data_IF_376097080746
#
_entry.id   IF_376097080746
#
_cell.length_a   1.000
_cell.length_b   1.000
_cell.length_c   1.000
_cell.angle_alpha   90.00
_cell.angle_beta   90.00
_cell.angle_gamma   90.00
#
_symmetry.space_group_name_H-M   'P 1'
#
loop_
_entity.id
_entity.type
_entity.pdbx_description
1 polymer ?
#
# COMPACT_ATOMS: atom_id res chain seq x y z
N UNK A 1 6.42 -1.63 -42.70
CA UNK A 1 6.78 -2.14 -41.25
C UNK A 1 5.42 -1.87 -40.50
N UNK A 2 4.03 -1.39 -41.13
CA UNK A 2 3.41 -1.14 -40.80
C UNK A 2 2.02 -2.24 -39.83
N UNK A 3 2.58 -3.65 -40.02
CA UNK A 3 1.92 -4.79 -40.10
C UNK A 3 3.00 -5.84 -38.57
N UNK A 4 3.95 -5.51 -38.21
CA UNK A 4 4.71 -5.90 -37.11
C UNK A 4 4.23 -5.73 -35.97
N UNK A 5 4.41 -6.66 -35.36
CA UNK A 5 3.48 -6.61 -33.74
C UNK A 5 4.36 -7.33 -33.12
N UNK A 6 4.65 -7.19 -31.75
CA UNK A 6 5.61 -7.44 -30.40
C UNK A 6 4.93 -8.81 -30.11
N UNK A 7 5.07 -9.79 -29.97
CA UNK A 7 3.89 -10.89 -29.57
C UNK A 7 4.48 -11.62 -28.40
N UNK A 8 3.89 -11.57 -26.99
CA UNK A 8 4.41 -12.58 -25.67
C UNK A 8 3.72 -13.37 -25.33
N UNK A 9 4.33 -14.56 -25.33
CA UNK A 9 3.93 -15.87 -25.42
C UNK A 9 3.67 -16.23 -23.42
N UNK A 10 2.40 -16.00 -22.88
CA UNK A 10 2.56 -16.10 -21.84
C UNK A 10 1.37 -17.42 -20.88
N UNK A 11 1.70 -18.15 -19.98
CA UNK A 11 0.67 -19.33 -19.57
C UNK A 11 -0.56 -18.65 -18.92
N UNK A 12 -0.45 -17.19 -18.30
CA UNK A 12 -1.89 -17.17 -17.85
C UNK A 12 -1.32 -15.10 -17.91
N UNK A 13 -2.11 -14.54 -18.71
CA UNK A 13 -2.47 -12.86 -18.80
C UNK A 13 -2.21 -12.21 -17.54
N UNK A 14 -3.17 -12.92 -15.95
CA UNK A 14 -3.72 -11.94 -15.28
C UNK A 14 -2.46 -12.14 -14.04
N UNK A 15 -1.25 -13.03 -14.38
CA UNK A 15 -0.13 -12.96 -13.80
C UNK A 15 1.04 -12.44 -14.61
N UNK A 16 0.52 -11.66 -15.69
CA UNK A 16 1.96 -11.05 -16.21
C UNK A 16 1.94 -9.42 -15.32
N UNK A 17 2.87 -9.45 -14.92
CA UNK A 17 3.29 -8.13 -14.42
C UNK A 17 2.64 -6.61 -14.58
N UNK A 18 2.17 -6.53 -15.65
CA UNK A 18 1.67 -5.35 -16.49
C UNK A 18 0.20 -5.57 -16.18
N UNK A 19 -0.51 -6.53 -16.04
CA UNK A 19 -1.89 -6.82 -16.44
C UNK A 19 -2.18 -7.07 -14.45
N UNK A 20 -1.28 -7.43 -13.74
CA UNK A 20 -0.88 -7.84 -11.95
C UNK A 20 -0.74 -6.48 -11.56
N UNK A 21 -0.01 -5.53 -11.86
CA UNK A 21 0.32 -4.60 -11.62
C UNK A 21 -1.37 -2.73 -11.57
N UNK A 22 -1.94 -3.22 -12.39
CA UNK A 22 -3.50 -2.40 -12.93
C UNK A 22 -2.93 -1.80 -14.28
N UNK A 23 -1.67 -1.86 -14.52
CA UNK A 23 -0.95 -0.70 -15.70
C UNK A 23 -1.69 -1.08 -16.82
N UNK A 24 -1.92 -2.73 -17.13
CA UNK A 24 -2.84 -3.32 -18.26
C UNK A 24 -4.25 -3.70 -17.60
N UNK A 25 -5.49 -2.78 -18.44
CA UNK A 25 -7.01 -3.40 -17.94
C UNK A 25 -7.71 -4.05 -18.79
N UNK A 26 -8.00 -4.91 -18.95
CA UNK A 26 -8.83 -6.08 -19.58
C UNK A 26 -10.20 -4.92 -20.16
N UNK A 27 -10.36 -4.73 -21.03
CA UNK A 27 -11.95 -3.87 -21.19
C UNK A 27 -12.93 -4.88 -21.60
N UNK A 28 -12.43 -6.13 -22.17
CA UNK A 28 -13.48 -6.47 -23.19
C UNK A 28 -12.64 -7.81 -22.72
N UNK A 29 -13.55 -8.77 -23.24
CA UNK A 29 -13.79 -10.63 -23.42
C UNK A 29 -12.80 -11.03 -21.57
N UNK A 30 -12.01 -12.09 -22.20
CA UNK A 30 -11.35 -12.61 -21.28
C UNK A 30 -10.17 -12.77 -21.44
N UNK A 31 -9.58 -13.14 -20.00
CA UNK A 31 -8.22 -13.17 -20.01
C UNK A 31 -7.53 -14.55 -20.22
N UNK A 32 -5.90 -15.09 -20.72
CA UNK A 32 -5.98 -15.96 -21.35
C UNK A 32 -5.70 -16.69 -20.20
N UNK A 33 -5.48 -18.05 -19.57
CA UNK A 33 -5.34 -19.00 -19.17
C UNK A 33 -4.63 -20.41 -19.98
N UNK A 34 -3.90 -21.11 -18.83
CA UNK A 34 -3.25 -21.78 -18.92
C UNK A 34 -3.56 -23.02 -19.43
N UNK A 35 -4.59 -23.61 -20.08
CA UNK A 35 -5.19 -24.53 -21.28
C UNK A 35 -6.07 -23.82 -22.10
N UNK A 36 -5.78 -22.55 -22.68
CA UNK A 36 -6.27 -21.83 -23.48
C UNK A 36 -5.22 -22.19 -24.87
N UNK A 37 -6.11 -22.54 -26.15
CA UNK A 37 -5.04 -22.47 -26.85
C UNK A 37 -5.38 -21.48 -28.26
N UNK A 38 -4.42 -20.72 -29.26
CA UNK A 38 -4.75 -20.19 -29.97
C UNK A 38 -5.86 -19.00 -29.59
N UNK A 39 -5.28 -18.30 -28.85
CA UNK A 39 -5.76 -17.27 -27.73
C UNK A 39 -4.48 -16.05 -28.13
N UNK A 40 -5.90 -14.87 -27.93
CA UNK A 40 -4.75 -13.43 -28.22
C UNK A 40 -5.29 -12.44 -27.55
N UNK A 41 -4.83 -11.40 -27.12
CA UNK A 41 -5.13 -10.62 -25.97
C UNK A 41 -4.79 -9.63 -27.19
N UNK A 42 -5.28 -7.87 -27.64
CA UNK A 42 -4.81 -7.04 -28.19
C UNK A 42 -5.03 -5.72 -27.48
N UNK A 43 -4.22 -4.87 -27.75
CA UNK A 43 -4.60 -3.34 -27.62
C UNK A 43 -5.44 -3.28 -28.12
N UNK A 44 -6.53 -1.86 -27.61
CA UNK A 44 -7.24 -1.42 -27.82
C UNK A 44 -7.29 -0.54 -29.18
N UNK A 45 -5.84 0.25 -28.85
CA UNK A 45 -5.34 1.33 -30.25
C UNK A 45 -5.31 -0.16 -31.74
N UNK A 46 -4.78 -0.81 -31.74
CA UNK A 46 -4.61 -2.18 -32.90
C UNK A 46 -6.00 -2.47 -32.97
N UNK A 47 -7.02 -3.20 -32.09
CA UNK A 47 -8.29 -3.05 -32.46
C UNK A 47 -9.02 -2.06 -32.99
N UNK A 48 -9.10 -0.90 -32.20
CA UNK A 48 -9.64 0.16 -33.38
C UNK A 48 -8.76 0.41 -34.61
N UNK A 49 -7.68 0.55 -35.08
CA UNK A 49 -6.97 0.40 -36.18
C UNK A 49 -7.96 -0.30 -37.21
N UNK A 50 -7.60 -1.43 -37.02
CA UNK A 50 -8.08 -2.84 -37.59
C UNK A 50 -9.56 -3.03 -37.74
N UNK A 51 -10.50 -2.22 -36.98
CA UNK A 51 -11.73 -2.64 -36.97
C UNK A 51 -11.75 -4.05 -36.66
N UNK A 52 -11.67 -4.60 -35.38
CA UNK A 52 -11.31 -5.86 -34.80
C UNK A 52 -12.27 -6.04 -33.62
N UNK A 53 -12.61 -6.97 -33.08
CA UNK A 53 -13.65 -7.28 -31.98
C UNK A 53 -13.00 -8.22 -31.31
N UNK A 54 -13.64 -9.07 -30.41
CA UNK A 54 -13.75 -10.15 -29.28
C UNK A 54 -14.23 -11.09 -30.26
N UNK A 55 -13.84 -12.29 -30.22
CA UNK A 55 -14.10 -13.68 -30.97
C UNK A 55 -13.54 -13.50 -32.37
N UNK A 56 -13.28 -12.28 -33.06
CA UNK A 56 -12.35 -12.23 -34.25
C UNK A 56 -11.46 -12.91 -34.97
N UNK A 57 -10.85 -13.53 -35.95
CA UNK A 57 -9.53 -14.26 -36.30
C UNK A 57 -8.74 -13.23 -36.70
N UNK A 58 -7.36 -13.39 -36.02
CA UNK A 58 -6.27 -12.68 -36.37
C UNK A 58 -4.93 -13.88 -37.12
N UNK A 59 -4.49 -13.89 -38.15
CA UNK A 59 -3.62 -14.50 -38.75
C UNK A 59 -2.00 -13.71 -38.45
N UNK A 60 -1.35 -14.36 -38.23
CA UNK A 60 -0.20 -13.90 -37.21
C UNK A 60 1.16 -15.29 -37.93
N UNK A 61 2.42 -14.68 -38.21
CA UNK A 61 3.42 -15.40 -39.02
C UNK A 61 4.60 -14.92 -37.80
N UNK A 62 4.90 -16.10 -37.71
CA UNK A 62 6.35 -15.80 -37.13
C UNK A 62 7.69 -14.80 -38.03
N UNK A 63 8.27 -13.93 -37.06
CA UNK A 63 9.21 -13.08 -37.95
C UNK A 63 10.74 -13.40 -37.24
N UNK A 64 11.51 -13.27 -38.18
CA UNK A 64 12.76 -13.84 -37.29
C UNK A 64 13.47 -12.68 -38.57
N UNK A 65 14.68 -12.12 -37.61
CA UNK A 65 15.87 -11.20 -38.34
C UNK A 65 17.21 -12.09 -38.77
N UNK A 66 17.19 -13.42 -38.44
CA UNK A 66 18.00 -14.00 -39.59
C UNK A 66 16.89 -15.22 -40.59
N UNK A 67 17.88 -15.12 -41.66
CA UNK A 67 17.32 -15.62 -43.18
C UNK A 67 17.66 -17.30 -42.81
N UNK A 68 18.42 -17.66 -42.00
CA UNK A 68 18.36 -19.17 -41.66
C UNK A 68 17.32 -19.63 -40.89
N UNK A 69 16.67 -18.68 -39.57
CA UNK A 69 15.47 -19.81 -39.18
C UNK A 69 13.86 -19.39 -39.74
N UNK A 70 14.17 -18.35 -40.38
CA UNK A 70 12.47 -18.04 -41.29
C UNK A 70 11.94 -19.28 -41.90
N UNK A 71 12.84 -20.15 -42.26
CA UNK A 71 12.61 -21.75 -43.02
C UNK A 71 11.11 -22.51 -41.92
N UNK A 72 11.70 -22.24 -40.85
CA UNK A 72 10.85 -22.75 -39.45
C UNK A 72 10.03 -22.41 -38.55
N UNK A 73 9.40 -21.20 -38.80
CA UNK A 73 8.38 -20.17 -39.00
C UNK A 73 7.23 -20.32 -39.51
N UNK A 74 6.23 -20.47 -38.48
CA UNK A 74 4.83 -21.55 -39.14
C UNK A 74 3.52 -20.11 -38.88
N UNK A 75 2.75 -19.87 -39.35
CA UNK A 75 1.48 -19.20 -39.56
C UNK A 75 0.47 -19.63 -38.52
N UNK A 76 0.02 -19.16 -37.52
CA UNK A 76 -1.02 -19.32 -36.92
C UNK A 76 -2.20 -18.57 -36.53
N UNK A 77 -3.48 -19.30 -37.04
CA UNK A 77 -4.89 -18.22 -36.29
C UNK A 77 -5.28 -17.88 -35.07
N UNK A 78 -5.36 -16.99 -34.80
CA UNK A 78 -5.62 -16.69 -33.47
C UNK A 78 -7.04 -16.60 -33.18
N UNK A 79 -7.78 -16.68 -32.13
CA UNK A 79 -8.91 -15.90 -32.06
C UNK A 79 -8.69 -15.09 -30.96
N UNK A 80 -9.34 -13.74 -31.08
CA UNK A 80 -9.31 -12.45 -30.00
C UNK A 80 -10.20 -13.02 -28.93
N UNK A 81 -9.46 -13.03 -27.72
CA UNK A 81 -9.84 -13.46 -26.56
C UNK A 81 -10.37 -12.51 -25.75
N UNK A 82 -9.86 -11.53 -25.60
CA UNK A 82 -9.92 -10.03 -25.40
C UNK A 82 -8.97 -8.42 -26.06
N UNK A 83 -9.41 -7.59 -25.09
CA UNK A 83 -8.95 -5.99 -25.99
C UNK A 83 -8.81 -5.74 -24.32
N UNK A 84 -7.53 -4.95 -24.11
CA UNK A 84 -6.82 -4.31 -23.19
C UNK A 84 -7.04 -3.30 -23.16
N UNK A 85 -6.67 -2.52 -22.78
CA UNK A 85 -6.21 -0.70 -22.53
C UNK A 85 -4.62 -0.26 -21.25
N UNK A 86 -4.84 0.60 -21.80
CA UNK A 86 -3.03 1.49 -20.71
C UNK A 86 -2.32 1.47 -21.31
N UNK A 87 -1.21 2.01 -20.88
CA UNK A 87 0.25 2.69 -21.27
C UNK A 87 1.67 1.99 -20.79
N UNK A 88 2.29 1.50 -20.91
CA UNK A 88 3.66 1.21 -20.20
C UNK A 88 4.41 2.33 -20.66
N UNK A 89 5.12 3.05 -19.54
CA UNK A 89 6.23 4.15 -19.78
C UNK A 89 7.36 3.57 -20.48
N UNK A 90 7.72 3.72 -21.71
CA UNK A 90 8.52 3.67 -22.36
C UNK A 90 9.67 4.56 -22.35
N UNK A 91 10.92 4.13 -22.19
CA UNK A 91 12.29 4.93 -22.13
C UNK A 91 12.48 4.83 -23.55
N UNK A 92 12.13 6.31 -24.08
CA UNK A 92 12.78 6.92 -25.14
C UNK A 92 13.54 6.32 -26.02
N UNK A 93 13.20 5.38 -26.33
CA UNK A 93 14.46 4.67 -27.66
C UNK A 93 14.35 5.47 -28.94
N UNK A 94 13.80 6.37 -29.66
CA UNK A 94 14.28 7.35 -30.67
C UNK A 94 13.35 6.88 -31.94
N UNK A 95 12.58 5.33 -31.61
CA UNK A 95 11.67 4.91 -32.38
C UNK A 95 10.20 5.54 -32.62
N UNK A 96 9.37 5.34 -33.65
CA UNK A 96 8.62 6.90 -33.99
C UNK A 96 7.25 5.93 -33.73
N UNK A 97 7.30 4.44 -33.13
CA UNK A 97 6.28 3.55 -32.94
C UNK A 97 6.23 3.16 -31.28
N UNK A 98 4.79 3.32 -30.86
CA UNK A 98 4.70 3.03 -29.47
C UNK A 98 4.16 1.82 -29.23
N UNK A 99 5.46 0.76 -28.76
CA UNK A 99 5.57 -0.37 -28.50
C UNK A 99 4.61 -1.07 -27.76
N UNK A 100 4.21 -0.50 -27.56
CA UNK A 100 2.95 -0.67 -26.20
C UNK A 100 1.84 -1.29 -27.29
N UNK A 101 1.66 -0.15 -28.09
CA UNK A 101 0.20 -0.19 -28.73
C UNK A 101 0.21 -1.32 -29.73
N UNK A 102 1.22 -2.16 -30.27
CA UNK A 102 1.24 -2.91 -31.27
C UNK A 102 2.25 -4.44 -30.54
N UNK A 103 1.83 -4.26 -28.91
CA UNK A 103 2.04 -5.35 -28.00
C UNK A 103 0.77 -6.50 -28.33
N UNK A 104 1.26 -7.58 -28.46
CA UNK A 104 -0.26 -9.11 -28.38
C UNK A 104 0.49 -9.65 -27.07
N UNK A 105 -0.63 -10.33 -26.57
CA UNK A 105 -0.17 -11.55 -25.66
C UNK A 105 -0.66 -12.73 -26.29
N UNK A 106 -0.30 -13.66 -26.26
CA UNK A 106 -0.41 -14.99 -26.59
C UNK A 106 -0.77 -16.08 -25.85
N UNK A 107 -1.10 -17.15 -26.17
CA UNK A 107 -1.21 -18.08 -24.99
C UNK A 107 0.44 -18.75 -25.36
N UNK A 108 1.07 -19.36 -24.15
CA UNK A 108 2.27 -20.09 -24.51
C UNK A 108 2.61 -21.15 -25.34
N UNK A 109 1.63 -22.02 -25.65
CA UNK A 109 2.12 -23.24 -26.54
C UNK A 109 1.78 -22.47 -27.95
N UNK A 110 1.17 -21.80 -28.38
CA UNK A 110 0.67 -21.35 -29.80
C UNK A 110 1.67 -20.25 -30.07
N UNK A 111 2.48 -19.56 -29.22
CA UNK A 111 3.57 -18.40 -29.39
C UNK A 111 4.96 -19.07 -29.83
N UNK A 112 5.10 -20.71 -29.49
CA UNK A 112 6.15 -21.70 -29.33
C UNK A 112 6.14 -21.72 -30.62
N UNK A 113 5.20 -22.53 -31.12
CA UNK A 113 4.33 -23.03 -32.57
C UNK A 113 4.95 -21.79 -33.37
N UNK A 114 4.33 -20.91 -33.05
CA UNK A 114 4.82 -19.92 -34.48
C UNK A 114 6.27 -19.58 -34.67
N UNK A 115 7.22 -19.89 -33.40
CA UNK A 115 8.30 -19.75 -33.57
C UNK A 115 8.99 -20.83 -34.71
N UNK A 116 8.62 -21.84 -34.33
CA UNK A 116 8.76 -23.27 -34.88
C UNK A 116 9.53 -24.66 -34.55
N UNK A 117 9.21 -23.81 -32.68
CA UNK A 117 9.68 -24.99 -31.62
C UNK A 117 8.52 -26.11 -31.48
N UNK A 118 9.11 -27.07 -31.26
CA UNK A 118 8.27 -28.55 -31.00
C UNK A 118 8.10 -28.84 -29.52
N UNK A 119 6.99 -29.02 -28.79
CA UNK A 119 6.96 -29.52 -27.63
C UNK A 119 8.02 -29.72 -26.86
N UNK A 120 9.11 -30.46 -27.03
CA UNK A 120 10.02 -31.18 -26.55
C UNK A 120 11.13 -30.16 -26.56
N UNK A 121 11.20 -28.98 -27.30
CA UNK A 121 11.92 -27.77 -27.09
C UNK A 121 11.84 -26.42 -27.12
N UNK A 122 10.70 -26.08 -26.15
CA UNK A 122 10.05 -24.97 -25.81
C UNK A 122 10.91 -24.43 -24.73
N UNK A 123 11.08 -22.99 -25.12
CA UNK A 123 11.79 -22.24 -24.77
C UNK A 123 11.40 -21.10 -23.45
N UNK A 124 11.41 -20.94 -22.67
CA UNK A 124 11.30 -19.82 -21.67
C UNK A 124 12.38 -18.79 -21.80
N UNK A 125 11.71 -17.35 -21.93
CA UNK A 125 12.65 -16.42 -22.24
C UNK A 125 12.49 -16.11 -20.39
N UNK A 126 11.54 -15.81 -19.78
CA UNK A 126 11.68 -15.93 -18.67
C UNK A 126 10.32 -16.33 -17.63
N UNK A 127 10.82 -16.34 -16.43
CA UNK A 127 9.80 -17.20 -15.33
C UNK A 127 9.71 -16.09 -14.58
N UNK A 128 8.23 -15.52 -13.76
CA UNK A 128 8.01 -14.41 -13.14
C UNK A 128 6.97 -15.10 -11.91
N UNK A 129 7.55 -15.41 -10.63
CA UNK A 129 7.10 -15.63 -9.46
C UNK A 129 6.68 -14.64 -8.47
N UNK A 130 5.78 -14.77 -8.15
CA UNK A 130 4.71 -13.60 -6.81
C UNK A 130 5.28 -14.22 -5.43
N UNK A 131 5.99 -13.31 -4.98
CA UNK A 131 5.79 -13.80 -3.35
C UNK A 131 4.82 -13.06 -2.43
N UNK A 132 4.34 -13.81 -1.82
CA UNK A 132 3.02 -13.21 -0.96
C UNK A 132 3.41 -11.90 0.56
N UNK A 133 4.74 -12.22 0.76
CA UNK A 133 5.68 -11.75 1.54
C UNK A 133 6.95 -11.15 1.49
N UNK A 134 6.62 -9.29 1.05
CA UNK A 134 7.94 -9.02 0.49
C UNK A 134 9.04 -9.25 0.91
N UNK A 135 9.01 -9.22 2.70
CA UNK A 135 10.29 -9.71 3.62
C UNK A 135 10.90 -10.90 3.72
N UNK A 136 10.02 -11.88 3.32
CA UNK A 136 10.19 -13.18 2.66
C UNK A 136 11.31 -13.78 1.37
N UNK A 137 11.10 -12.31 0.50
CA UNK A 137 11.73 -12.66 -0.45
C UNK A 137 13.04 -13.50 -0.78
N UNK A 138 14.29 -13.02 -0.13
CA UNK A 138 15.32 -13.09 -0.30
C UNK A 138 15.63 -14.73 0.50
N UNK A 139 14.56 -14.86 1.22
CA UNK A 139 14.41 -16.85 1.51
C UNK A 139 13.84 -17.43 0.42
N UNK A 140 13.13 -16.72 -0.22
CA UNK A 140 12.64 -17.54 -1.61
C UNK A 140 13.93 -17.54 -2.17
N UNK A 141 14.29 -16.53 -2.81
CA UNK A 141 15.69 -16.24 -3.76
C UNK A 141 16.48 -17.32 -3.40
N UNK A 142 17.09 -17.53 -1.72
CA UNK A 142 18.11 -18.85 -1.80
C UNK A 142 17.18 -19.72 -1.40
N UNK A 143 16.15 -20.04 -1.54
CA UNK A 143 15.73 -21.74 -2.18
C UNK A 143 15.86 -21.88 -3.20
N UNK A 144 15.45 -21.06 -4.36
CA UNK A 144 15.47 -21.23 -5.74
C UNK A 144 16.60 -21.64 -6.23
N UNK A 145 17.63 -20.50 -5.86
CA UNK A 145 19.39 -20.47 -6.00
C UNK A 145 19.39 -22.35 -5.97
N UNK A 146 18.91 -22.82 -5.08
CA UNK A 146 19.22 -24.41 -4.65
C UNK A 146 18.87 -25.00 -5.57
N UNK A 147 17.65 -24.62 -6.61
CA UNK A 147 17.01 -25.70 -7.80
C UNK A 147 18.22 -26.08 -8.76
N UNK A 148 17.88 -26.94 -9.36
CA UNK A 148 18.50 -27.76 -10.81
C UNK A 148 18.44 -26.92 -11.55
N UNK A 149 18.52 -25.55 -12.17
CA UNK A 149 18.37 -24.75 -12.89
C UNK A 149 20.00 -24.45 -12.55
N UNK A 150 20.93 -24.42 -14.44
CA UNK A 150 21.73 -23.89 -15.20
C UNK A 150 21.64 -22.50 -14.98
N UNK A 151 22.48 -21.85 -13.69
CA UNK A 151 22.70 -20.83 -13.72
C UNK A 151 24.07 -19.74 -13.92
N UNK A 152 24.21 -20.87 -15.33
CA UNK A 152 25.48 -19.75 -16.18
C UNK A 152 24.80 -19.59 -17.40
N UNK A 153 23.63 -20.01 -17.10
CA UNK A 153 22.52 -18.69 -18.76
C UNK A 153 21.34 -18.69 -18.38
N UNK A 154 21.07 -18.36 -16.61
CA UNK A 154 20.15 -17.68 -16.65
C UNK A 154 20.28 -16.99 -15.42
N UNK A 155 19.79 -15.80 -15.37
CA UNK A 155 19.52 -15.08 -14.06
C UNK A 155 18.44 -14.77 -12.84
N UNK A 156 18.65 -15.01 -11.31
CA UNK A 156 17.87 -14.75 -10.98
C UNK A 156 17.60 -13.26 -10.65
N UNK A 157 16.87 -12.53 -11.22
CA UNK A 157 16.48 -10.53 -11.13
C UNK A 157 15.40 -10.43 -9.93
N UNK A 158 16.41 -9.82 -8.78
CA UNK A 158 15.11 -9.46 -7.71
C UNK A 158 14.44 -7.95 -8.39
N UNK A 159 13.52 -8.50 -8.71
CA UNK A 159 12.26 -6.99 -8.79
C UNK A 159 11.62 -6.52 -8.07
N UNK A 160 12.36 -5.97 -7.21
CA UNK A 160 12.50 -5.32 -5.42
C UNK A 160 12.42 -3.45 -5.50
N UNK A 161 12.67 -3.42 -7.26
CA UNK A 161 12.78 -1.70 -6.81
C UNK A 161 11.83 -1.14 -6.61
N UNK A 162 10.71 -1.33 -7.10
CA UNK A 162 9.32 -0.60 -6.36
C UNK A 162 8.74 -0.93 -5.20
N UNK A 163 8.55 -1.78 -4.92
CA UNK A 163 8.60 -2.13 -3.34
C UNK A 163 9.80 -1.33 -2.70
N UNK A 164 11.04 -1.88 -2.96
CA UNK A 164 11.97 -0.76 -1.81
C UNK A 164 11.65 0.79 -1.86
N UNK A 165 11.37 1.13 -3.03
CA UNK A 165 10.58 2.70 -2.89
C UNK A 165 9.80 3.26 -2.04
N UNK A 166 8.97 2.32 -2.54
CA UNK A 166 7.11 2.43 -1.58
C UNK A 166 7.59 1.96 -0.20
N UNK A 167 9.08 1.15 -0.11
CA UNK A 167 8.73 0.83 1.52
C UNK A 167 9.96 1.42 2.32
N UNK A 168 10.96 2.16 1.76
CA UNK A 168 11.53 3.17 2.40
C UNK A 168 10.63 4.37 2.23
N UNK A 169 9.73 4.81 1.48
CA UNK A 169 8.97 5.77 1.77
C UNK A 169 7.80 5.56 2.71
N UNK A 170 7.29 4.45 3.20
CA UNK A 170 6.06 4.33 4.16
C UNK A 170 7.19 4.21 5.54
N UNK A 171 8.36 3.91 5.50
CA UNK A 171 9.36 3.52 6.73
C UNK A 171 9.48 4.69 7.36
N UNK A 172 10.03 5.89 6.60
CA UNK A 172 10.38 7.24 6.45
C UNK A 172 8.92 8.12 7.23
N UNK A 173 7.87 7.69 6.71
CA UNK A 173 6.71 8.28 6.81
C UNK A 173 6.09 7.73 8.43
N UNK A 174 6.49 6.03 8.80
CA UNK A 174 6.56 5.67 10.09
C UNK A 174 7.54 6.53 11.40
N UNK A 175 8.71 6.83 11.17
CA UNK A 175 9.36 7.31 11.04
C UNK A 175 9.36 8.90 12.22
N UNK A 176 8.74 9.55 11.07
CA UNK A 176 8.01 11.17 11.08
C UNK A 176 6.48 10.95 12.13
N UNK A 177 6.11 10.07 11.75
CA UNK A 177 4.67 10.14 12.57
C UNK A 177 5.23 9.40 14.03
N UNK A 178 6.10 8.63 14.04
CA UNK A 178 6.59 8.15 15.27
C UNK A 178 7.17 9.43 16.35
N UNK A 179 7.61 10.19 15.75
CA UNK A 179 8.39 11.52 16.21
C UNK A 179 7.14 13.03 16.26
N UNK A 180 6.23 12.92 15.66
CA UNK A 180 5.05 13.57 15.86
C UNK A 180 4.04 13.37 16.86
N UNK A 181 4.12 11.70 17.04
CA UNK A 181 3.38 11.21 18.55
C UNK A 181 3.85 11.11 19.01
N UNK A 182 5.21 11.10 19.70
CA UNK A 182 5.87 11.55 20.65
C UNK A 182 5.98 12.80 21.21
N UNK A 183 5.74 13.66 20.52
CA UNK A 183 6.03 15.02 20.71
C UNK A 183 4.79 15.62 20.98
N UNK A 184 3.25 14.96 20.71
CA UNK A 184 1.91 15.47 20.95
C UNK A 184 2.10 14.79 22.77
N UNK A 185 2.44 13.76 22.73
CA UNK A 185 2.26 12.88 24.08
C UNK A 185 3.06 13.82 25.36
N UNK A 186 3.94 14.02 25.19
CA UNK A 186 4.88 15.10 26.02
C UNK A 186 4.03 16.36 26.17
N UNK A 187 3.93 16.92 24.99
CA UNK A 187 2.96 18.43 24.93
C UNK A 187 2.00 18.38 25.63
N UNK A 188 0.72 17.18 25.40
CA UNK A 188 -0.05 16.70 25.96
C UNK A 188 -0.14 16.99 27.58
N UNK A 189 0.98 16.36 28.10
CA UNK A 189 1.02 15.99 29.27
C UNK A 189 1.23 17.33 30.37
N UNK A 190 2.17 18.04 29.48
CA UNK A 190 2.54 19.18 30.01
C UNK A 190 1.02 20.11 30.14
N UNK A 191 0.36 20.20 28.97
CA UNK A 191 -0.63 21.12 28.75
C UNK A 191 -1.51 20.88 29.62
N UNK A 192 -2.21 19.35 29.55
CA UNK A 192 -2.97 19.41 30.81
C UNK A 192 -2.48 19.57 32.22
N UNK A 193 -1.01 19.08 32.89
CA UNK A 193 -0.54 19.11 33.68
C UNK A 193 -1.20 21.01 34.35
N UNK A 194 -0.84 21.85 33.45
CA UNK A 194 -0.94 23.40 33.91
C UNK A 194 -2.29 23.27 33.73
N UNK A 195 -3.21 22.92 32.84
CA UNK A 195 -5.07 23.19 32.62
C UNK A 195 -5.69 22.95 34.73
N UNK A 196 -4.74 21.56 34.75
CA UNK A 196 -5.21 20.99 36.03
C UNK A 196 -4.66 21.45 37.04
N UNK A 197 -3.62 22.06 37.29
CA UNK A 197 -3.12 22.96 37.94
C UNK A 197 -3.52 24.58 38.45
N UNK A 198 -4.39 25.21 37.82
CA UNK A 198 -5.02 26.16 37.33
C UNK A 198 -6.39 25.09 38.04
N UNK A 199 -7.13 24.36 37.29
CA UNK A 199 -7.87 23.49 38.20
C UNK A 199 -8.28 23.40 39.21
N UNK A 200 -7.54 23.20 39.52
CA UNK A 200 -6.93 22.72 41.24
C UNK A 200 -7.01 23.65 42.38
N UNK A 201 -6.09 24.99 41.85
CA UNK A 201 -5.85 26.36 42.39
C UNK A 201 -7.37 26.70 42.44
N UNK A 202 -8.17 26.84 41.85
CA UNK A 202 -9.54 27.21 42.00
C UNK A 202 -10.15 26.20 43.02
N UNK A 203 -10.52 25.07 42.96
CA UNK A 203 -10.72 24.47 44.10
C UNK A 203 -10.43 24.11 45.26
N UNK A 204 -9.03 24.82 45.74
CA UNK A 204 -8.02 24.86 46.86
C UNK A 204 -8.88 24.64 48.51
N UNK A 205 -10.01 25.77 47.85
CA UNK A 205 -10.90 25.73 49.19
C UNK A 205 -11.63 24.64 49.45
N UNK A 206 -12.30 23.99 48.73
CA UNK A 206 -13.08 22.70 48.80
C UNK A 206 -12.42 21.33 48.68
N UNK A 207 -10.93 21.83 48.63
CA UNK A 207 -9.77 20.47 49.04
C UNK A 207 -9.33 20.60 50.44
N UNK A 208 -9.37 21.73 50.71
CA UNK A 208 -8.81 22.34 52.02
C UNK A 208 -10.08 21.57 53.20
N UNK A 209 -11.53 21.86 52.63
CA UNK A 209 -12.53 21.53 53.74
C UNK A 209 -12.86 20.02 53.73
N UNK A 210 -12.09 19.62 52.60
CA UNK A 210 -12.67 17.54 52.57
C UNK A 210 -11.53 17.16 53.61
N UNK A 211 -10.24 17.67 53.24
CA UNK A 211 -8.87 17.35 54.41
C UNK A 211 -9.21 17.64 55.87
N UNK A 212 -10.31 18.75 56.17
CA UNK A 212 -10.64 19.26 57.36
C UNK A 212 -11.38 17.92 57.88
N UNK A 213 -12.27 17.22 57.00
CA UNK A 213 -13.17 16.37 57.36
C UNK A 213 -12.75 15.04 57.42
N UNK A 214 -10.99 14.73 57.27
CA UNK A 214 -10.70 13.69 57.55
C UNK A 214 -10.28 13.04 56.03
N UNK A 215 -10.83 13.42 54.78
CA UNK A 215 -10.93 12.56 53.69
C UNK A 215 -9.08 12.61 52.95
N UNK A 216 -8.99 11.51 53.14
CA UNK A 216 -7.28 11.33 52.30
C UNK A 216 -6.96 12.16 50.97
N UNK A 217 -5.69 12.46 51.10
CA UNK A 217 -5.56 12.75 49.98
C UNK A 217 -5.64 11.89 48.31
N UNK A 218 -5.55 10.57 48.92
CA UNK A 218 -5.69 9.66 47.38
C UNK A 218 -6.81 9.41 46.99
N UNK A 219 -8.09 10.29 48.13
CA UNK A 219 -9.41 9.62 47.85
C UNK A 219 -10.12 10.79 46.73
N UNK A 220 -9.48 12.25 47.15
CA UNK A 220 -9.48 13.34 46.29
C UNK A 220 -8.99 13.46 44.94
N UNK A 221 -7.18 12.91 44.54
CA UNK A 221 -7.09 12.27 43.93
C UNK A 221 -7.61 11.77 42.87
N UNK A 222 -8.51 10.18 43.56
CA UNK A 222 -9.11 9.06 42.78
C UNK A 222 -10.71 10.30 42.13
N UNK A 223 -11.30 10.96 42.95
CA UNK A 223 -11.88 11.50 42.28
C UNK A 223 -12.09 12.25 40.88
N UNK A 224 -11.12 13.30 41.49
CA UNK A 224 -10.06 14.16 39.63
C UNK A 224 -10.09 13.25 38.68
N UNK A 225 -9.28 12.41 38.77
CA UNK A 225 -8.93 10.87 37.71
C UNK A 225 -10.42 10.47 37.42
N UNK A 226 -11.42 9.95 38.28
CA UNK A 226 -12.92 9.65 37.20
C UNK A 226 -13.53 11.13 37.04
N UNK A 227 -13.09 11.72 37.60
CA UNK A 227 -14.07 13.05 36.67
C UNK A 227 -13.62 13.48 35.56
N UNK A 228 -12.17 13.62 34.83
CA UNK A 228 -11.48 13.69 33.64
C UNK A 228 -11.67 11.89 33.11
N UNK A 229 -11.92 11.09 33.49
CA UNK A 229 -11.92 9.87 32.73
C UNK A 229 -13.78 9.72 31.87
N UNK A 230 -14.40 10.11 32.96
CA UNK A 230 -15.96 10.50 32.24
C UNK A 230 -15.81 11.35 31.17
N UNK A 231 -15.07 12.37 31.49
CA UNK A 231 -14.75 13.41 30.02
C UNK A 231 -13.50 12.78 29.37
N UNK A 232 -13.22 11.86 29.13
CA UNK A 232 -11.87 11.18 28.48
C UNK A 232 -13.14 10.49 27.42
N UNK A 233 -14.25 9.97 27.71
CA UNK A 233 -14.90 8.85 26.87
C UNK A 233 -15.87 9.96 25.44
N UNK A 234 -16.33 10.77 26.58
CA UNK A 234 -16.85 11.72 25.37
C UNK A 234 -16.11 12.29 24.03
N UNK A 235 -14.81 13.03 24.72
CA UNK A 235 -13.89 13.51 23.61
C UNK A 235 -13.45 11.94 22.94
N UNK A 236 -12.60 10.98 23.60
CA UNK A 236 -12.47 9.55 22.44
C UNK A 236 -13.65 9.57 21.35
N UNK A 237 -14.90 10.09 21.70
CA UNK A 237 -16.22 9.29 20.81
C UNK A 237 -15.81 10.77 19.63
N UNK A 238 -15.95 12.40 19.85
CA UNK A 238 -15.61 12.85 19.16
C UNK A 238 -14.47 12.80 18.34
N UNK A 239 -13.31 12.58 18.86
CA UNK A 239 -12.15 12.24 18.57
C UNK A 239 -11.55 11.21 17.18
N UNK A 240 -12.73 9.96 17.58
CA UNK A 240 -12.79 9.06 16.58
C UNK A 240 -13.52 9.49 15.21
N UNK A 241 -14.36 9.94 15.20
CA UNK A 241 -15.01 11.04 14.05
C UNK A 241 -14.57 12.03 13.37
N UNK A 242 -13.69 12.86 13.86
CA UNK A 242 -12.87 13.94 13.43
C UNK A 242 -11.18 12.91 13.02
N UNK A 243 -11.15 12.44 13.69
CA UNK A 243 -9.88 11.46 13.01
C UNK A 243 -9.91 10.58 12.02
N UNK A 244 -10.96 10.06 11.84
CA UNK A 244 -11.55 9.09 10.83
C UNK A 244 -11.83 9.95 9.54
N UNK A 245 -12.50 11.40 9.69
CA UNK A 245 -12.56 12.63 8.70
C UNK A 245 -10.88 12.73 7.90
N UNK A 246 -9.94 13.54 9.20
CA UNK A 246 -9.03 14.04 8.69
C UNK A 246 -7.90 12.96 8.07
N UNK A 247 -7.87 11.72 8.61
CA UNK A 247 -7.02 10.68 8.42
C UNK A 247 -7.35 10.03 6.79
N UNK A 248 -8.78 10.21 6.24
CA UNK A 248 -9.00 10.89 5.09
C UNK A 248 -8.31 11.38 3.63
N UNK A 249 -8.34 12.99 4.62
CA UNK A 249 -8.29 13.48 4.00
C UNK A 249 -6.61 14.26 4.02
N UNK A 250 -6.36 13.69 4.77
CA UNK A 250 -4.62 13.80 4.44
C UNK A 250 -4.58 12.83 3.84
N UNK A 251 -4.72 11.48 3.73
CA UNK A 251 -4.95 10.08 3.03
C UNK A 251 -4.64 10.37 1.65
N UNK A 252 -6.24 11.46 1.08
CA UNK A 252 -5.91 11.82 -0.41
C UNK A 252 -5.14 13.04 -1.24
N UNK A 253 -4.80 13.44 -0.05
CA UNK A 253 -4.34 15.03 -0.40
C UNK A 253 -2.57 14.22 -0.31
N UNK A 254 -2.20 13.08 -0.18
CA UNK A 254 -0.78 12.16 -0.40
C UNK A 254 -0.73 12.21 -1.88
N UNK A 255 -1.69 11.36 -1.79
CA UNK A 255 -2.10 10.41 -3.24
C UNK A 255 -1.96 11.31 -4.39
N UNK A 256 -3.09 12.44 -4.02
CA UNK A 256 -2.96 13.78 -5.08
C UNK A 256 -1.56 14.65 -5.22
N UNK A 257 -1.19 14.72 -4.33
CA UNK A 257 0.30 15.48 -4.29
C UNK A 257 1.70 14.77 -4.89
N UNK A 258 1.75 13.54 -4.52
CA UNK A 258 2.60 12.54 -5.10
C UNK A 258 2.36 12.39 -7.27
N UNK A 259 1.96 13.31 -7.24
CA UNK A 259 2.03 13.67 -9.21
C UNK A 259 2.90 13.42 -9.32
N UNK A 260 3.81 12.46 -9.68
CA UNK A 260 4.58 12.27 -10.44
C UNK A 260 4.10 10.79 -10.98
N UNK A 261 3.91 10.93 -12.35
CA UNK A 261 3.01 9.89 -13.10
C UNK A 261 3.80 8.51 -13.03
N UNK A 262 3.75 8.25 -11.82
CA UNK A 262 3.88 6.61 -11.82
C UNK A 262 3.33 5.69 -11.61
N UNK A 263 2.81 4.84 -12.28
CA UNK A 263 1.51 3.65 -12.09
C UNK A 263 1.40 2.90 -10.93
N UNK A 264 2.01 3.46 -10.04
CA UNK A 264 1.69 3.01 -8.21
C UNK A 264 0.43 3.43 -7.73
N UNK A 265 0.02 4.66 -8.54
CA UNK A 265 -1.33 5.69 -8.11
C UNK A 265 -2.27 5.12 -7.83
N UNK A 266 -2.45 4.37 -9.15
CA UNK A 266 -3.72 3.63 -8.84
C UNK A 266 -3.89 2.77 -8.34
N UNK A 267 -2.83 1.81 -7.50
CA UNK A 267 -2.97 0.62 -6.63
C UNK A 267 -3.38 1.47 -5.28
N UNK A 268 -3.15 2.66 -5.03
CA UNK A 268 -3.60 3.39 -3.66
C UNK A 268 -5.53 3.92 -3.91
N UNK A 269 -5.46 4.06 -4.91
CA UNK A 269 -6.85 5.10 -5.00
C UNK A 269 -7.82 3.97 -4.23
N UNK A 270 -7.60 2.63 -4.30
CA UNK A 270 -9.13 1.59 -3.71
C UNK A 270 -8.81 1.62 -1.96
N UNK A 271 -7.78 2.29 -1.52
CA UNK A 271 -7.29 1.55 -0.57
C UNK A 271 -8.13 3.20 0.67
N UNK A 272 -8.95 2.82 1.33
CA UNK A 272 -9.64 3.66 2.29
C UNK A 272 -8.86 3.05 3.94
N UNK A 273 -8.79 4.02 4.56
CA UNK A 273 -8.12 3.81 5.48
C UNK A 273 -9.19 3.44 6.83
N UNK A 274 -9.45 2.83 7.26
CA UNK A 274 -10.59 1.81 8.19
C UNK A 274 -9.30 2.19 9.49
N UNK A 275 -10.26 2.89 10.56
CA UNK A 275 -9.84 3.03 11.67
C UNK A 275 -10.39 1.58 12.52
N UNK A 276 -9.21 0.67 12.60
CA UNK A 276 -9.54 -0.61 13.61
C UNK A 276 -9.90 -0.38 14.84
N UNK A 277 -11.02 -1.18 16.07
CA UNK A 277 -11.67 -1.07 17.41
C UNK A 277 -10.20 -1.20 18.05
N UNK A 278 -9.47 -1.93 17.93
CA UNK A 278 -8.41 -2.61 18.28
C UNK A 278 -7.26 -1.11 18.56
N UNK A 279 -7.19 -0.21 16.99
CA UNK A 279 -6.19 0.86 17.14
C UNK A 279 -6.74 1.95 18.20
N UNK A 280 -8.49 2.03 18.32
CA UNK A 280 -9.11 3.38 18.99
C UNK A 280 -8.72 2.54 20.39
N UNK A 281 -9.37 1.49 20.98
CA UNK A 281 -8.45 0.98 22.35
C UNK A 281 -7.86 1.21 22.71
N UNK A 282 -6.67 0.97 22.35
CA UNK A 282 -4.92 1.15 21.81
C UNK A 282 -4.64 3.02 22.44
N UNK A 283 -5.01 3.61 21.65
CA UNK A 283 -5.68 5.04 21.64
C UNK A 283 -5.67 5.26 23.06
N UNK A 284 -7.46 4.83 23.32
CA UNK A 284 -7.71 5.20 24.83
C UNK A 284 -6.92 4.68 25.72
N UNK A 285 -6.17 3.85 25.56
CA UNK A 285 -5.29 3.43 27.04
C UNK A 285 -3.92 4.10 27.12
N UNK A 286 -3.63 5.18 25.89
CA UNK A 286 -2.80 6.13 26.00
C UNK A 286 -3.13 7.06 26.27
N UNK A 287 -4.07 7.32 26.03
CA UNK A 287 -4.99 8.63 26.56
C UNK A 287 -5.43 8.48 28.53
N UNK A 288 -5.83 7.38 28.33
CA UNK A 288 -5.34 7.19 29.89
C UNK A 288 -4.41 7.34 31.14
N UNK A 289 -3.41 6.18 30.52
CA UNK A 289 -2.21 6.85 31.03
C UNK A 289 -1.61 8.12 30.79
N UNK A 290 -2.06 9.11 30.28
CA UNK A 290 -1.47 10.81 29.88
C UNK A 290 -2.76 11.35 31.44
N UNK A 291 -3.58 11.31 31.27
CA UNK A 291 -4.33 11.71 32.01
C UNK A 291 -4.09 11.16 33.92
N UNK A 292 -3.51 10.02 34.09
CA UNK A 292 -2.68 9.50 35.58
C UNK A 292 -1.64 10.28 35.39
N UNK A 293 -0.70 10.72 34.70
CA UNK A 293 0.77 11.14 34.45
C UNK A 293 0.39 12.79 34.93
N UNK A 294 -0.66 13.49 34.49
CA UNK A 294 -1.07 15.11 34.38
C UNK A 294 -1.43 15.09 35.85
N UNK A 295 -2.55 14.10 36.31
CA UNK A 295 -3.43 14.63 37.40
C UNK A 295 -2.06 14.31 38.27
N UNK A 296 -1.29 13.03 38.53
CA UNK A 296 -0.45 12.91 39.54
C UNK A 296 0.97 13.91 39.76
N UNK A 297 1.46 14.49 38.28
CA UNK A 297 1.93 15.16 38.31
C UNK A 297 1.62 16.92 39.10
N UNK A 298 0.42 16.74 38.26
CA UNK A 298 -0.42 18.40 39.09
C UNK A 298 -0.59 18.49 40.55
N UNK A 299 -1.37 17.27 41.00
CA UNK A 299 -1.65 16.88 42.27
C UNK A 299 -0.48 16.70 43.36
N UNK A 300 0.74 16.39 42.35
CA UNK A 300 1.86 16.04 43.83
C UNK A 300 2.49 17.77 44.31
N UNK A 301 2.26 18.62 42.98
CA UNK A 301 2.91 20.19 43.61
C UNK A 301 1.64 20.65 44.00
N UNK A 302 0.68 20.19 44.22
CA UNK A 302 -0.26 20.88 45.32
C UNK A 302 -0.24 20.64 46.68
N UNK A 303 -1.13 19.03 46.60
CA UNK A 303 -0.45 18.71 47.84
C UNK A 303 0.16 18.28 48.38
N UNK A 304 1.67 18.68 47.86
CA UNK A 304 3.05 18.41 49.00
C UNK A 304 2.93 19.72 50.23
N UNK A 305 1.91 20.76 49.76
CA UNK A 305 1.80 21.91 50.91
C UNK A 305 0.89 21.38 52.04
N UNK A 306 1.75 21.97 52.84
CA UNK A 306 0.22 21.14 54.35
C UNK A 306 -1.13 22.58 54.66
N UNK A 307 -2.01 21.32 54.90
CA UNK A 307 -3.34 21.68 54.85
C UNK A 307 -2.84 23.41 55.39
N UNK A 308 -2.45 23.75 56.83
CA UNK A 308 -2.32 25.01 57.29
C UNK A 308 -1.90 26.26 56.10
N UNK A 309 -0.69 25.83 54.92
CA UNK A 309 -0.53 26.65 54.60
C UNK A 309 -1.44 26.70 53.04
N UNK A 310 -1.98 25.80 53.01
CA UNK A 310 -3.17 25.95 52.34
C UNK A 310 -4.11 27.12 52.41
N UNK A 311 -5.11 26.84 53.46
CA UNK A 311 -5.85 27.85 54.49
C UNK A 311 -5.37 28.83 54.23
N UNK A 312 -3.72 29.21 54.57
CA UNK A 312 -3.63 31.05 55.33
C UNK A 312 -2.99 31.88 53.83
N UNK A 313 -2.68 31.20 52.95
CA UNK A 313 -2.27 31.62 51.21
C UNK A 313 -3.68 32.18 50.83
N UNK A 314 -4.73 32.07 51.60
CA UNK A 314 -5.92 32.69 50.98
C UNK A 314 -6.51 34.09 51.98
N UNK A 315 -6.03 34.21 53.08
CA UNK A 315 -6.40 35.84 53.80
C UNK A 315 -4.90 36.51 52.91
#
# INVERSE_FOLDING_TARGET
LNNLVAALGTSDSTLETTFASGVFKLEQGKPIRKDDKSKILIHEKLAKKNHLKVGDKLKLKGASLKDEDAKQLHEVEFEIAGIFSGKKEEKQTGLSSDATENTVYMDYESSQYLQGYKPADYKLSAAVYFVSNPNQIDKVINTVKKSKIDWKQTDLVKNSKAFEAVSSSVTSFKQIINVLTFSIIIGSIIVLSLILMFWLRERIYEIGVLLSLGISKAMIISQFILELVIISVFSMALASISGSYISTMVFKGFIKGGQQQDSSSAIFENIVPHLHTSTILMTYGILLIIILLAVVGSSSIILHKKPKDILTDIS
#
